data_IF_790426287893
#
_entry.id   IF_790426287893
#
_cell.length_a   1.000
_cell.length_b   1.000
_cell.length_c   1.000
_cell.angle_alpha   90.00
_cell.angle_beta   90.00
_cell.angle_gamma   90.00
#
_symmetry.space_group_name_H-M   'P 1'
#
loop_
_entity.id
_entity.type
_entity.pdbx_description
1 polymer ?
2 polymer ?
3 water ?
#
loop_
_entity_poly.entity_id
_entity_poly.type
_entity_poly.pdbx_seq_one_letter_code
_entity_poly.pdbx_strand_id
1 'polydeoxyribonucleotide' '(DG)(DC)(DA)(DT)(DA)(DT)(DC)(DA)(DA)(DT)(DT)(DT)(DG)(DT)(DT)(DG)(DC)(DA)(DT)' ?
#
# COMPACT_ATOMS: atom_id res chain seq x y z
N UNK E 1 -12.95 -9.49 -4.80
CA UNK E 1 -14.17 -8.97 -5.49
C UNK E 1 -14.39 -7.49 -5.23
N UNK E 2 -14.43 -6.70 -6.30
CA UNK E 2 -14.78 -5.28 -6.21
C UNK E 2 -16.26 -5.04 -6.49
N UNK E 3 -16.68 -3.77 -6.36
CA UNK E 3 -18.06 -3.37 -6.61
C UNK E 3 -18.59 -3.84 -7.97
N UNK E 4 -17.85 -3.55 -9.02
CA UNK E 4 -18.24 -3.92 -10.37
C UNK E 4 -18.50 -5.41 -10.53
N UNK E 5 -17.57 -6.21 -10.02
CA UNK E 5 -17.68 -7.66 -10.05
C UNK E 5 -18.85 -8.17 -9.18
N UNK E 6 -19.12 -7.46 -8.08
CA UNK E 6 -20.26 -7.78 -7.22
C UNK E 6 -21.57 -7.47 -7.91
N UNK E 7 -21.64 -6.32 -8.59
CA UNK E 7 -22.81 -5.91 -9.35
C UNK E 7 -23.21 -6.97 -10.38
N UNK E 8 -22.23 -7.42 -11.17
CA UNK E 8 -22.45 -8.45 -12.18
C UNK E 8 -23.13 -9.69 -11.59
N UNK E 9 -22.55 -10.21 -10.50
CA UNK E 9 -23.08 -11.38 -9.79
C UNK E 9 -24.48 -11.13 -9.23
N UNK E 10 -24.69 -9.94 -8.67
CA UNK E 10 -25.97 -9.53 -8.12
C UNK E 10 -27.04 -9.44 -9.21
N UNK E 11 -26.70 -8.76 -10.30
CA UNK E 11 -27.59 -8.62 -11.46
C UNK E 11 -27.98 -9.97 -12.04
N UNK E 12 -27.02 -10.89 -12.03
CA UNK E 12 -27.24 -12.28 -12.45
C UNK E 12 -28.22 -12.99 -11.52
N UNK E 13 -27.95 -12.94 -10.22
CA UNK E 13 -28.73 -13.64 -9.21
C UNK E 13 -30.16 -13.11 -9.08
N UNK E 14 -30.29 -11.78 -8.95
CA UNK E 14 -31.58 -11.13 -8.75
C UNK E 14 -32.41 -11.03 -10.03
N UNK E 15 -31.80 -11.40 -11.15
CA UNK E 15 -32.43 -11.31 -12.48
C UNK E 15 -32.87 -9.88 -12.81
N UNK E 16 -31.91 -8.96 -12.69
CA UNK E 16 -32.11 -7.54 -13.03
C UNK E 16 -30.93 -7.05 -13.86
N UNK E 17 -31.04 -5.84 -14.40
CA UNK E 17 -29.96 -5.23 -15.16
C UNK E 17 -28.83 -4.73 -14.25
N UNK E 18 -27.62 -4.63 -14.81
CA UNK E 18 -26.44 -4.22 -14.06
C UNK E 18 -26.57 -2.81 -13.48
N UNK E 19 -27.21 -1.92 -14.24
CA UNK E 19 -27.46 -0.55 -13.80
C UNK E 19 -28.39 -0.52 -12.59
N UNK E 20 -29.40 -1.38 -12.60
CA UNK E 20 -30.38 -1.50 -11.51
C UNK E 20 -29.75 -2.12 -10.27
N UNK E 21 -28.91 -3.12 -10.46
CA UNK E 21 -28.18 -3.77 -9.37
C UNK E 21 -27.23 -2.79 -8.67
N UNK E 22 -26.58 -1.94 -9.47
CA UNK E 22 -25.67 -0.92 -8.95
C UNK E 22 -26.43 0.21 -8.25
N UNK E 23 -27.55 0.63 -8.83
CA UNK E 23 -28.36 1.71 -8.26
C UNK E 23 -28.86 1.36 -6.86
N UNK E 24 -29.32 0.12 -6.70
CA UNK E 24 -29.79 -0.39 -5.42
C UNK E 24 -28.63 -0.54 -4.43
N UNK E 25 -27.55 -1.17 -4.88
CA UNK E 25 -26.36 -1.40 -4.04
C UNK E 25 -25.78 -0.10 -3.51
N UNK E 26 -25.65 0.90 -4.39
CA UNK E 26 -25.19 2.23 -3.99
C UNK E 26 -26.10 2.83 -2.91
N UNK E 27 -27.41 2.83 -3.17
CA UNK E 27 -28.41 3.34 -2.23
C UNK E 27 -28.37 2.60 -0.89
N UNK E 28 -28.22 1.27 -0.96
CA UNK E 28 -28.16 0.43 0.23
C UNK E 28 -26.96 0.76 1.11
N UNK E 29 -25.79 0.89 0.49
CA UNK E 29 -24.55 1.20 1.21
C UNK E 29 -24.50 2.63 1.73
N UNK E 30 -25.03 3.57 0.96
CA UNK E 30 -25.06 4.98 1.35
C UNK E 30 -26.03 5.22 2.52
N UNK E 31 -27.13 4.47 2.53
CA UNK E 31 -28.11 4.55 3.62
C UNK E 31 -27.52 3.98 4.91
N UNK E 32 -26.85 2.84 4.79
CA UNK E 32 -26.19 2.17 5.90
C UNK E 32 -25.23 3.13 6.62
N UNK E 33 -24.47 3.90 5.83
CA UNK E 33 -23.50 4.87 6.37
C UNK E 33 -24.17 6.06 7.07
N UNK E 34 -25.23 6.60 6.48
CA UNK E 34 -25.97 7.72 7.06
C UNK E 34 -26.60 7.34 8.40
N UNK E 35 -27.12 6.10 8.47
CA UNK E 35 -27.75 5.59 9.69
C UNK E 35 -26.74 5.38 10.82
N UNK E 36 -25.59 4.78 10.49
CA UNK E 36 -24.51 4.57 11.46
C UNK E 36 -23.97 5.90 11.97
N UNK E 37 -23.91 6.90 11.09
CA UNK E 37 -23.42 8.23 11.43
C UNK E 37 -24.36 9.01 12.34
N UNK E 38 -25.66 8.82 12.15
CA UNK E 38 -26.67 9.49 12.95
C UNK E 38 -26.90 8.80 14.30
N UNK E 39 -26.20 7.69 14.53
CA UNK E 39 -26.25 6.98 15.81
C UNK E 39 -27.22 5.82 15.86
N UNK E 40 -27.60 5.31 14.69
CA UNK E 40 -28.49 4.16 14.60
C UNK E 40 -27.70 2.90 14.29
N UNK E 41 -28.16 1.77 14.83
CA UNK E 41 -27.58 0.47 14.54
C UNK E 41 -28.35 -0.22 13.42
N UNK E 42 -27.65 -0.61 12.35
CA UNK E 42 -28.27 -1.28 11.22
C UNK E 42 -28.11 -2.80 11.35
N UNK E 43 -29.24 -3.50 11.52
CA UNK E 43 -29.23 -4.95 11.70
C UNK E 43 -29.80 -5.68 10.48
N UNK E 44 -29.03 -6.60 9.94
CA UNK E 44 -29.45 -7.43 8.82
C UNK E 44 -29.30 -8.90 9.18
N UNK E 45 -30.43 -9.56 9.40
CA UNK E 45 -30.46 -10.97 9.79
C UNK E 45 -29.64 -11.84 8.83
N UNK E 46 -28.95 -12.83 9.39
CA UNK E 46 -28.10 -13.71 8.60
C UNK E 46 -26.75 -13.09 8.34
N UNK E 47 -26.76 -11.90 7.74
CA UNK E 47 -25.54 -11.18 7.39
C UNK E 47 -24.82 -10.64 8.62
N UNK E 48 -25.34 -9.58 9.21
CA UNK E 48 -24.74 -8.94 10.36
C UNK E 48 -25.30 -7.59 10.69
N UNK E 49 -24.59 -6.85 11.54
CA UNK E 49 -25.06 -5.54 12.01
C UNK E 49 -23.95 -4.50 12.05
N UNK E 50 -24.29 -3.28 11.66
CA UNK E 50 -23.37 -2.16 11.70
C UNK E 50 -23.79 -1.20 12.81
N UNK E 51 -22.79 -0.60 13.46
CA UNK E 51 -23.01 0.40 14.49
C UNK E 51 -21.77 1.25 14.68
N UNK E 52 -21.94 2.40 15.32
CA UNK E 52 -20.81 3.22 15.73
C UNK E 52 -20.32 2.79 17.11
N UNK E 53 -19.03 2.95 17.34
CA UNK E 53 -18.42 2.67 18.64
C UNK E 53 -17.46 3.78 19.01
N UNK E 54 -17.57 4.27 20.24
CA UNK E 54 -16.72 5.35 20.72
C UNK E 54 -15.44 4.78 21.35
N UNK E 55 -14.30 5.30 20.93
CA UNK E 55 -13.01 4.93 21.50
C UNK E 55 -12.50 6.06 22.36
N UNK E 56 -12.06 5.74 23.58
CA UNK E 56 -11.50 6.74 24.49
C UNK E 56 -10.07 7.07 24.09
N UNK E 57 -9.59 8.23 24.55
CA UNK E 57 -8.21 8.65 24.32
C UNK E 57 -7.21 7.63 24.86
N UNK E 58 -6.11 7.45 24.13
CA UNK E 58 -5.06 6.52 24.54
C UNK E 58 -3.68 7.07 24.29
N UNK E 59 -2.69 6.54 25.00
CA UNK E 59 -1.31 6.93 24.82
C UNK E 59 -0.72 6.26 23.58
N UNK E 60 -0.08 7.06 22.74
CA UNK E 60 0.58 6.56 21.55
C UNK E 60 1.99 7.10 21.44
N UNK E 61 2.65 6.74 20.35
CA UNK E 61 4.03 7.19 20.12
C UNK E 61 4.29 7.54 18.67
N UNK E 62 4.92 8.70 18.47
CA UNK E 62 5.33 9.16 17.16
C UNK E 62 6.56 8.39 16.67
N UNK E 63 6.43 7.67 15.55
CA UNK E 63 7.55 6.90 14.99
C UNK E 63 8.65 7.78 14.40
N UNK E 64 8.32 9.00 14.02
CA UNK E 64 9.28 9.92 13.41
C UNK E 64 10.14 10.66 14.43
N UNK E 65 9.63 10.79 15.67
CA UNK E 65 10.34 11.54 16.71
C UNK E 65 10.58 10.74 18.01
N UNK E 66 10.00 9.55 18.11
CA UNK E 66 10.02 8.74 19.33
C UNK E 66 9.22 9.36 20.49
N UNK E 67 8.75 10.59 20.27
CA UNK E 67 8.02 11.36 21.27
C UNK E 67 6.63 10.79 21.56
N UNK E 68 6.37 10.50 22.83
CA UNK E 68 5.08 9.99 23.28
C UNK E 68 4.00 11.06 23.17
N UNK E 69 2.84 10.65 22.65
CA UNK E 69 1.71 11.55 22.48
C UNK E 69 0.39 10.87 22.88
N UNK E 70 -0.70 11.63 22.88
CA UNK E 70 -2.02 11.09 23.18
C UNK E 70 -2.93 11.09 21.97
N UNK E 71 -3.31 9.90 21.52
CA UNK E 71 -4.31 9.72 20.47
C UNK E 71 -5.68 10.13 21.02
N UNK E 72 -6.31 11.12 20.37
CA UNK E 72 -7.60 11.63 20.84
C UNK E 72 -8.75 10.64 20.67
N UNK E 73 -9.78 10.79 21.51
CA UNK E 73 -10.99 9.97 21.43
C UNK E 73 -11.64 10.13 20.07
N UNK E 74 -12.31 9.07 19.61
CA UNK E 74 -12.94 9.06 18.30
C UNK E 74 -14.14 8.12 18.23
N UNK E 75 -14.86 8.16 17.10
CA UNK E 75 -15.93 7.22 16.81
C UNK E 75 -15.61 6.48 15.51
N UNK E 76 -15.84 5.17 15.50
CA UNK E 76 -15.50 4.33 14.34
C UNK E 76 -16.65 3.40 13.91
N UNK E 77 -16.72 3.10 12.61
CA UNK E 77 -17.67 2.09 12.11
C UNK E 77 -17.28 0.68 12.56
N UNK E 78 -18.26 -0.08 13.02
CA UNK E 78 -18.03 -1.44 13.49
C UNK E 78 -19.03 -2.39 12.85
N UNK E 79 -18.69 -3.68 12.89
CA UNK E 79 -19.51 -4.71 12.27
C UNK E 79 -19.54 -5.98 13.12
N UNK E 80 -20.72 -6.54 13.29
CA UNK E 80 -20.89 -7.83 13.94
C UNK E 80 -21.38 -8.83 12.90
N UNK E 81 -20.66 -9.94 12.75
CA UNK E 81 -21.05 -10.97 11.79
C UNK E 81 -22.19 -11.80 12.38
N UNK E 82 -23.25 -11.97 11.59
CA UNK E 82 -24.38 -12.78 11.99
C UNK E 82 -24.08 -14.25 11.83
N UNK E 83 -24.97 -15.09 12.34
CA UNK E 83 -24.79 -16.54 12.38
C UNK E 83 -24.53 -17.15 11.01
N UNK E 84 -25.34 -16.75 10.02
CA UNK E 84 -25.25 -17.29 8.67
C UNK E 84 -23.93 -16.92 7.97
N UNK E 85 -23.42 -15.74 8.26
CA UNK E 85 -22.11 -15.32 7.75
C UNK E 85 -21.02 -16.19 8.37
N UNK E 86 -21.01 -16.27 9.70
CA UNK E 86 -20.01 -17.04 10.44
C UNK E 86 -20.03 -18.53 10.14
N UNK E 87 -21.20 -19.05 9.75
CA UNK E 87 -21.36 -20.48 9.48
C UNK E 87 -21.00 -20.87 8.04
N UNK E 88 -21.04 -19.91 7.13
CA UNK E 88 -20.60 -20.17 5.76
C UNK E 88 -19.07 -20.05 5.67
N UNK E 89 -18.50 -19.22 6.54
CA UNK E 89 -17.04 -19.06 6.63
C UNK E 89 -16.43 -20.22 7.42
N UNK E 90 -17.17 -20.72 8.41
CA UNK E 90 -16.77 -21.87 9.20
C UNK E 90 -18.01 -22.68 9.61
N UNK E 91 -18.31 -23.74 8.85
CA UNK E 91 -19.44 -24.61 9.15
C UNK E 91 -19.20 -25.45 10.41
N UNK E 92 -20.19 -25.48 11.32
CA UNK E 92 -20.09 -26.27 12.55
C UNK E 92 -19.94 -27.76 12.28
N UNK F 1 -32.02 0.35 12.51
CA UNK F 1 -32.57 0.05 11.16
C UNK F 1 -32.42 -1.43 10.82
N UNK F 2 -33.55 -2.13 10.63
CA UNK F 2 -33.53 -3.51 10.17
C UNK F 2 -33.60 -3.61 8.64
N UNK F 3 -33.60 -4.83 8.13
CA UNK F 3 -33.61 -5.11 6.69
C UNK F 3 -34.80 -4.49 5.97
N UNK F 4 -36.00 -4.71 6.54
CA UNK F 4 -37.24 -4.19 5.97
C UNK F 4 -37.28 -2.67 5.85
N UNK F 5 -36.82 -1.99 6.90
CA UNK F 5 -36.76 -0.53 6.91
C UNK F 5 -35.72 0.00 5.93
N UNK F 6 -34.64 -0.75 5.74
CA UNK F 6 -33.60 -0.41 4.78
C UNK F 6 -34.12 -0.56 3.34
N UNK F 7 -34.85 -1.64 3.09
CA UNK F 7 -35.46 -1.92 1.79
C UNK F 7 -36.40 -0.78 1.35
N UNK F 8 -37.23 -0.32 2.29
CA UNK F 8 -38.15 0.80 2.05
C UNK F 8 -37.42 2.04 1.53
N UNK F 9 -36.33 2.40 2.21
CA UNK F 9 -35.53 3.57 1.84
C UNK F 9 -34.79 3.35 0.51
N UNK F 10 -34.34 2.12 0.27
CA UNK F 10 -33.63 1.76 -0.95
C UNK F 10 -34.56 1.79 -2.16
N UNK F 11 -35.75 1.21 -2.01
CA UNK F 11 -36.79 1.24 -3.04
C UNK F 11 -37.22 2.66 -3.36
N UNK F 12 -37.17 3.53 -2.35
CA UNK F 12 -37.43 4.95 -2.52
C UNK F 12 -36.29 5.64 -3.27
N UNK F 13 -35.05 5.41 -2.81
CA UNK F 13 -33.87 6.08 -3.38
C UNK F 13 -33.54 5.66 -4.81
N UNK F 14 -33.65 4.36 -5.08
CA UNK F 14 -33.33 3.80 -6.40
C UNK F 14 -34.52 3.85 -7.37
N UNK F 15 -35.67 4.31 -6.88
CA UNK F 15 -36.91 4.38 -7.65
C UNK F 15 -37.32 3.03 -8.23
N UNK F 16 -37.34 2.02 -7.36
CA UNK F 16 -37.76 0.67 -7.71
C UNK F 16 -38.78 0.16 -6.70
N UNK F 17 -39.33 -1.04 -6.93
CA UNK F 17 -40.28 -1.64 -6.00
C UNK F 17 -39.58 -2.30 -4.81
N UNK F 18 -40.30 -2.42 -3.70
CA UNK F 18 -39.78 -3.01 -2.47
C UNK F 18 -39.42 -4.48 -2.64
N UNK F 19 -40.20 -5.19 -3.45
CA UNK F 19 -39.93 -6.59 -3.78
C UNK F 19 -38.63 -6.74 -4.56
N UNK F 20 -38.34 -5.76 -5.41
CA UNK F 20 -37.10 -5.72 -6.18
C UNK F 20 -35.92 -5.35 -5.29
N UNK F 21 -36.08 -4.27 -4.52
CA UNK F 21 -35.04 -3.77 -3.61
C UNK F 21 -34.57 -4.85 -2.63
N UNK F 22 -35.51 -5.64 -2.12
CA UNK F 22 -35.23 -6.77 -1.25
C UNK F 22 -34.47 -7.87 -1.99
N UNK F 23 -34.99 -8.26 -3.15
CA UNK F 23 -34.42 -9.35 -3.95
C UNK F 23 -32.96 -9.09 -4.32
N UNK F 24 -32.65 -7.83 -4.62
CA UNK F 24 -31.30 -7.42 -4.95
C UNK F 24 -30.42 -7.39 -3.71
N UNK F 25 -30.91 -6.78 -2.63
CA UNK F 25 -30.19 -6.72 -1.36
C UNK F 25 -29.89 -8.12 -0.81
N UNK F 26 -30.87 -9.01 -0.89
CA UNK F 26 -30.68 -10.42 -0.54
C UNK F 26 -29.53 -11.04 -1.34
N UNK F 27 -29.57 -10.86 -2.66
CA UNK F 27 -28.52 -11.34 -3.55
C UNK F 27 -27.15 -10.74 -3.21
N UNK F 28 -27.13 -9.43 -2.96
CA UNK F 28 -25.91 -8.72 -2.61
C UNK F 28 -25.25 -9.25 -1.33
N UNK F 29 -26.07 -9.47 -0.30
CA UNK F 29 -25.60 -9.96 0.99
C UNK F 29 -25.16 -11.42 0.95
N UNK F 30 -25.89 -12.24 0.20
CA UNK F 30 -25.56 -13.65 0.04
C UNK F 30 -24.26 -13.85 -0.75
N UNK F 31 -24.05 -13.01 -1.77
CA UNK F 31 -22.85 -13.07 -2.60
C UNK F 31 -21.59 -12.66 -1.84
N UNK F 32 -21.72 -11.65 -0.98
CA UNK F 32 -20.63 -11.22 -0.12
C UNK F 32 -20.23 -12.35 0.84
N UNK F 33 -21.22 -13.08 1.35
CA UNK F 33 -20.98 -14.23 2.22
C UNK F 33 -20.28 -15.38 1.46
N UNK F 34 -20.78 -15.72 0.27
CA UNK F 34 -20.19 -16.76 -0.57
C UNK F 34 -18.73 -16.43 -0.90
N UNK F 35 -18.48 -15.20 -1.36
CA UNK F 35 -17.16 -14.78 -1.79
C UNK F 35 -16.13 -14.84 -0.66
N UNK F 36 -16.46 -14.25 0.49
CA UNK F 36 -15.61 -14.30 1.68
C UNK F 36 -15.32 -15.75 2.09
N UNK F 37 -16.36 -16.58 2.11
CA UNK F 37 -16.23 -17.99 2.49
C UNK F 37 -15.28 -18.77 1.58
N UNK F 38 -15.29 -18.41 0.29
CA UNK F 38 -14.40 -19.05 -0.68
C UNK F 38 -12.98 -18.46 -0.64
N UNK F 39 -12.72 -17.63 0.37
CA UNK F 39 -11.41 -17.05 0.60
C UNK F 39 -11.10 -15.86 -0.30
N UNK F 40 -12.14 -15.18 -0.76
CA UNK F 40 -11.99 -13.98 -1.59
C UNK F 40 -12.36 -12.74 -0.78
N UNK F 41 -11.49 -11.73 -0.84
CA UNK F 41 -11.74 -10.45 -0.18
C UNK F 41 -12.67 -9.59 -1.02
N UNK F 42 -13.74 -9.09 -0.39
CA UNK F 42 -14.73 -8.24 -1.06
C UNK F 42 -14.45 -6.77 -0.74
N UNK F 43 -14.07 -6.02 -1.76
CA UNK F 43 -13.75 -4.59 -1.60
C UNK F 43 -14.83 -3.70 -2.22
N UNK F 44 -15.33 -2.77 -1.43
CA UNK F 44 -16.28 -1.76 -1.92
C UNK F 44 -15.79 -0.38 -1.54
N UNK F 45 -15.27 0.35 -2.53
CA UNK F 45 -14.73 1.70 -2.33
C UNK F 45 -15.70 2.61 -1.59
N UNK F 46 -15.16 3.47 -0.73
CA UNK F 46 -15.97 4.34 0.12
C UNK F 46 -16.50 3.63 1.34
N UNK F 47 -17.19 2.50 1.10
CA UNK F 47 -17.83 1.73 2.17
C UNK F 47 -16.82 0.93 2.97
N UNK F 48 -16.28 -0.13 2.37
CA UNK F 48 -15.28 -0.95 3.04
C UNK F 48 -15.05 -2.31 2.41
N UNK F 49 -14.31 -3.14 3.13
CA UNK F 49 -13.92 -4.46 2.64
C UNK F 49 -14.27 -5.58 3.61
N UNK F 50 -14.61 -6.75 3.06
CA UNK F 50 -14.87 -7.94 3.85
C UNK F 50 -13.88 -9.02 3.48
N UNK F 51 -13.39 -9.75 4.49
CA UNK F 51 -12.48 -10.86 4.29
C UNK F 51 -12.60 -11.86 5.44
N UNK F 52 -12.02 -13.03 5.27
CA UNK F 52 -11.96 -14.04 6.33
C UNK F 52 -10.65 -13.89 7.09
N UNK F 53 -10.77 -13.71 8.40
CA UNK F 53 -9.60 -13.60 9.27
C UNK F 53 -9.36 -14.94 9.98
N UNK F 54 -8.20 -15.52 9.76
CA UNK F 54 -7.84 -16.78 10.42
C UNK F 54 -7.57 -16.59 11.91
N UNK F 55 -7.79 -17.64 12.69
CA UNK F 55 -7.69 -17.57 14.15
C UNK F 55 -7.28 -18.91 14.75
N UNK F 56 -6.09 -18.94 15.34
CA UNK F 56 -5.59 -20.18 15.95
C UNK F 56 -6.24 -20.47 17.30
N UNK F 57 -6.14 -21.72 17.73
CA UNK F 57 -6.72 -22.17 18.99
C UNK F 57 -6.29 -21.31 20.16
N UNK F 58 -7.21 -21.12 21.12
CA UNK F 58 -6.92 -20.36 22.32
C UNK F 58 -7.53 -21.02 23.55
N UNK F 59 -6.94 -20.75 24.71
CA UNK F 59 -7.44 -21.30 25.97
C UNK F 59 -8.65 -20.50 26.44
N UNK F 60 -9.63 -21.20 27.00
CA UNK F 60 -10.84 -20.59 27.53
C UNK F 60 -11.26 -21.26 28.81
N UNK F 61 -12.37 -20.81 29.39
CA UNK F 61 -12.84 -21.36 30.65
C UNK F 61 -14.34 -21.57 30.68
N UNK F 62 -14.73 -22.77 31.10
CA UNK F 62 -16.11 -23.14 31.32
C UNK F 62 -16.67 -22.33 32.50
N UNK F 63 -17.67 -21.49 32.23
CA UNK F 63 -18.25 -20.62 33.27
C UNK F 63 -18.99 -21.39 34.36
N UNK F 64 -19.53 -22.55 34.00
CA UNK F 64 -20.33 -23.36 34.92
C UNK F 64 -19.48 -24.28 35.81
N UNK F 65 -18.39 -24.79 35.27
CA UNK F 65 -17.54 -25.76 35.98
C UNK F 65 -16.18 -25.21 36.42
N UNK F 66 -15.86 -23.99 35.98
CA UNK F 66 -14.55 -23.35 36.23
C UNK F 66 -13.37 -24.07 35.54
N UNK F 67 -13.68 -25.18 34.88
CA UNK F 67 -12.67 -25.99 34.20
C UNK F 67 -12.17 -25.30 32.93
N UNK F 68 -10.85 -25.20 32.81
CA UNK F 68 -10.21 -24.63 31.63
C UNK F 68 -10.37 -25.57 30.43
N UNK F 69 -10.61 -24.98 29.26
CA UNK F 69 -10.77 -25.73 28.02
C UNK F 69 -10.08 -25.02 26.85
N UNK F 70 -9.94 -25.74 25.73
CA UNK F 70 -9.41 -25.13 24.52
C UNK F 70 -10.52 -24.80 23.52
N UNK F 71 -10.62 -23.52 23.16
CA UNK F 71 -11.49 -23.08 22.09
C UNK F 71 -10.77 -23.38 20.76
N UNK F 72 -11.35 -24.26 19.95
CA UNK F 72 -10.69 -24.71 18.71
C UNK F 72 -10.51 -23.61 17.67
N UNK F 73 -9.43 -23.70 16.91
CA UNK F 73 -9.15 -22.78 15.81
C UNK F 73 -10.32 -22.72 14.83
N UNK F 74 -10.55 -21.53 14.29
CA UNK F 74 -11.69 -21.27 13.41
C UNK F 74 -11.42 -20.11 12.46
N UNK F 75 -12.30 -19.93 11.48
CA UNK F 75 -12.23 -18.81 10.55
C UNK F 75 -13.42 -17.89 10.81
N UNK F 76 -13.16 -16.58 10.87
CA UNK F 76 -14.21 -15.60 11.13
C UNK F 76 -14.33 -14.55 10.01
N UNK F 77 -15.54 -14.05 9.77
CA UNK F 77 -15.73 -12.89 8.89
C UNK F 77 -15.15 -11.63 9.53
N UNK F 78 -14.63 -10.75 8.69
CA UNK F 78 -14.04 -9.49 9.14
C UNK F 78 -14.53 -8.35 8.27
N UNK F 79 -14.38 -7.12 8.77
CA UNK F 79 -14.76 -5.91 8.04
C UNK F 79 -13.76 -4.79 8.28
N UNK F 80 -13.39 -4.10 7.20
CA UNK F 80 -12.56 -2.90 7.29
C UNK F 80 -13.33 -1.73 6.71
N UNK F 81 -13.47 -0.67 7.49
CA UNK F 81 -14.21 0.51 7.07
C UNK F 81 -13.38 1.36 6.11
N UNK F 82 -14.00 1.78 5.01
CA UNK F 82 -13.37 2.65 4.05
C UNK F 82 -13.28 4.09 4.55
N UNK F 83 -12.61 4.94 3.77
CA UNK F 83 -12.36 6.33 4.14
C UNK F 83 -13.66 7.15 4.33
N UNK F 84 -14.55 7.07 3.35
CA UNK F 84 -15.83 7.80 3.39
C UNK F 84 -16.72 7.36 4.56
N UNK F 85 -16.70 6.07 4.88
CA UNK F 85 -17.46 5.53 6.02
C UNK F 85 -16.94 6.12 7.33
N UNK F 86 -15.62 6.03 7.54
CA UNK F 86 -14.98 6.54 8.75
C UNK F 86 -15.11 8.06 8.89
N UNK F 87 -15.19 8.76 7.76
CA UNK F 87 -15.27 10.22 7.75
C UNK F 87 -16.70 10.75 7.95
N UNK F 88 -17.70 9.95 7.59
CA UNK F 88 -19.09 10.30 7.85
C UNK F 88 -19.44 10.03 9.31
N UNK F 89 -18.78 9.03 9.89
CA UNK F 89 -18.93 8.66 11.30
C UNK F 89 -18.10 9.59 12.19
N UNK F 90 -16.97 10.05 11.65
CA UNK F 90 -16.09 10.98 12.36
C UNK F 90 -15.39 11.93 11.38
N UNK F 91 -16.01 13.08 11.10
CA UNK F 91 -15.46 14.06 10.17
C UNK F 91 -14.15 14.67 10.68
N UNK F 92 -13.14 14.78 9.80
CA UNK F 92 -11.85 15.39 10.15
C UNK F 92 -11.98 16.85 10.59
N UNK G 1 14.07 -6.41 0.00
CA UNK G 1 15.00 -5.94 1.06
C UNK G 1 14.68 -4.50 1.48
N UNK G 2 14.44 -4.31 2.77
CA UNK G 2 14.24 -2.97 3.33
C UNK G 2 15.52 -2.46 4.00
N UNK G 3 15.48 -1.22 4.50
CA UNK G 3 16.63 -0.58 5.13
C UNK G 3 17.24 -1.41 6.26
N UNK G 4 16.39 -1.81 7.20
CA UNK G 4 16.81 -2.59 8.36
C UNK G 4 17.54 -3.87 7.99
N UNK G 5 16.98 -4.60 7.02
CA UNK G 5 17.58 -5.82 6.49
C UNK G 5 18.91 -5.53 5.79
N UNK G 6 18.97 -4.42 5.06
CA UNK G 6 20.20 -3.98 4.41
C UNK G 6 21.29 -3.64 5.41
N UNK G 7 20.90 -2.98 6.51
CA UNK G 7 21.81 -2.63 7.61
C UNK G 7 22.48 -3.88 8.19
N UNK G 8 21.69 -4.93 8.40
CA UNK G 8 22.20 -6.20 8.92
C UNK G 8 23.30 -6.79 8.03
N UNK G 9 23.05 -6.78 6.72
CA UNK G 9 24.01 -7.29 5.74
C UNK G 9 25.26 -6.41 5.65
N UNK G 10 25.06 -5.09 5.78
CA UNK G 10 26.17 -4.12 5.74
C UNK G 10 27.05 -4.23 6.99
N UNK G 11 26.40 -4.34 8.15
CA UNK G 11 27.11 -4.53 9.42
C UNK G 11 27.93 -5.83 9.42
N UNK G 12 27.38 -6.85 8.78
CA UNK G 12 28.04 -8.16 8.62
C UNK G 12 29.24 -8.08 7.67
N UNK G 13 29.06 -7.39 6.54
CA UNK G 13 30.08 -7.31 5.50
C UNK G 13 31.26 -6.41 5.87
N UNK G 14 30.97 -5.29 6.54
CA UNK G 14 32.00 -4.31 6.89
C UNK G 14 32.57 -4.50 8.29
N UNK G 15 32.17 -5.60 8.94
CA UNK G 15 32.61 -5.93 10.31
C UNK G 15 32.41 -4.79 11.30
N UNK G 16 31.18 -4.26 11.32
CA UNK G 16 30.81 -3.18 12.24
C UNK G 16 29.49 -3.52 12.93
N UNK G 17 29.11 -2.72 13.93
CA UNK G 17 27.83 -2.90 14.62
C UNK G 17 26.67 -2.36 13.77
N UNK G 18 25.46 -2.83 14.09
CA UNK G 18 24.25 -2.44 13.37
C UNK G 18 23.92 -0.95 13.53
N UNK G 19 24.20 -0.41 14.72
CA UNK G 19 24.01 1.01 15.01
C UNK G 19 24.94 1.88 14.18
N UNK G 20 26.18 1.43 14.01
CA UNK G 20 27.19 2.15 13.23
C UNK G 20 26.89 2.08 11.73
N UNK G 21 26.45 0.90 11.27
CA UNK G 21 26.11 0.69 9.86
C UNK G 21 24.92 1.55 9.44
N UNK G 22 23.94 1.67 10.33
CA UNK G 22 22.75 2.48 10.08
C UNK G 22 23.08 3.98 10.04
N UNK G 23 23.85 4.43 11.02
CA UNK G 23 24.23 5.84 11.15
C UNK G 23 25.01 6.35 9.94
N UNK G 24 25.88 5.50 9.40
CA UNK G 24 26.66 5.84 8.20
C UNK G 24 25.79 5.78 6.95
N UNK G 25 24.94 4.76 6.87
CA UNK G 25 24.02 4.60 5.74
C UNK G 25 23.03 5.76 5.64
N UNK G 26 22.46 6.15 6.78
CA UNK G 26 21.57 7.31 6.87
C UNK G 26 22.30 8.58 6.42
N UNK G 27 23.53 8.76 6.92
CA UNK G 27 24.36 9.91 6.56
C UNK G 27 24.70 9.95 5.07
N UNK G 28 24.99 8.77 4.50
CA UNK G 28 25.33 8.65 3.08
C UNK G 28 24.13 8.95 2.18
N UNK G 29 22.96 8.50 2.60
CA UNK G 29 21.73 8.70 1.83
C UNK G 29 21.25 10.14 1.92
N UNK G 30 21.49 10.78 3.07
CA UNK G 30 21.13 12.18 3.29
C UNK G 30 22.03 13.12 2.49
N UNK G 31 23.33 12.83 2.49
CA UNK G 31 24.32 13.61 1.75
C UNK G 31 24.06 13.55 0.24
N UNK G 32 23.73 12.36 -0.26
CA UNK G 32 23.40 12.18 -1.68
C UNK G 32 22.19 13.03 -2.06
N UNK G 33 21.15 12.98 -1.24
CA UNK G 33 19.93 13.78 -1.47
C UNK G 33 20.22 15.28 -1.52
N UNK G 34 20.99 15.78 -0.55
CA UNK G 34 21.34 17.20 -0.48
C UNK G 34 22.20 17.65 -1.65
N UNK G 35 23.14 16.80 -2.05
CA UNK G 35 24.03 17.10 -3.18
C UNK G 35 23.25 17.24 -4.49
N UNK G 36 22.34 16.30 -4.74
CA UNK G 36 21.46 16.32 -5.90
C UNK G 36 20.55 17.54 -5.90
N UNK G 37 20.00 17.86 -4.72
CA UNK G 37 19.05 18.97 -4.57
C UNK G 37 19.68 20.33 -4.87
N UNK G 38 20.92 20.52 -4.45
CA UNK G 38 21.66 21.77 -4.72
C UNK G 38 22.30 21.78 -6.11
N UNK G 39 22.01 20.76 -6.91
CA UNK G 39 22.41 20.71 -8.30
C UNK G 39 23.77 20.12 -8.58
N UNK G 40 24.27 19.30 -7.66
CA UNK G 40 25.52 18.57 -7.86
C UNK G 40 25.23 17.14 -8.29
N UNK G 41 26.00 16.65 -9.27
CA UNK G 41 25.89 15.28 -9.74
C UNK G 41 26.74 14.35 -8.88
N UNK G 42 26.11 13.29 -8.36
CA UNK G 42 26.80 12.32 -7.52
C UNK G 42 27.15 11.08 -8.35
N UNK G 43 28.43 10.93 -8.68
CA UNK G 43 28.92 9.79 -9.44
C UNK G 43 29.65 8.79 -8.53
N UNK G 44 29.17 7.55 -8.52
CA UNK G 44 29.81 6.48 -7.75
C UNK G 44 30.18 5.34 -8.70
N UNK G 45 31.47 5.23 -8.98
CA UNK G 45 32.02 4.27 -9.94
C UNK G 45 31.55 2.84 -9.67
N UNK G 46 31.11 2.17 -10.74
CA UNK G 46 30.56 0.83 -10.63
C UNK G 46 29.07 0.85 -10.37
N UNK G 47 28.67 1.54 -9.30
CA UNK G 47 27.26 1.65 -8.92
C UNK G 47 26.48 2.48 -9.94
N UNK G 48 26.63 3.80 -9.87
CA UNK G 48 25.94 4.70 -10.77
C UNK G 48 26.06 6.17 -10.38
N UNK G 49 25.26 7.00 -11.04
CA UNK G 49 25.25 8.43 -10.76
C UNK G 49 23.85 8.98 -10.49
N UNK G 50 23.77 9.90 -9.54
CA UNK G 50 22.52 10.60 -9.23
C UNK G 50 22.64 12.05 -9.67
N UNK G 51 21.55 12.59 -10.22
CA UNK G 51 21.48 13.99 -10.62
C UNK G 51 20.03 14.47 -10.66
N UNK G 52 19.84 15.78 -10.52
CA UNK G 52 18.54 16.41 -10.70
C UNK G 52 18.28 16.57 -12.20
N UNK G 53 17.01 16.45 -12.59
CA UNK G 53 16.62 16.64 -13.98
C UNK G 53 15.39 17.53 -14.09
N UNK G 54 15.48 18.54 -14.96
CA UNK G 54 14.38 19.48 -15.18
C UNK G 54 13.30 18.87 -16.08
N UNK G 55 12.05 19.03 -15.68
CA UNK G 55 10.90 18.59 -16.48
C UNK G 55 10.06 19.80 -16.87
N UNK G 56 9.66 19.86 -18.15
CA UNK G 56 8.82 20.93 -18.64
C UNK G 56 7.35 20.65 -18.34
N UNK G 57 6.52 21.68 -18.40
CA UNK G 57 5.07 21.52 -18.26
C UNK G 57 4.55 20.61 -19.37
N UNK G 58 3.67 19.69 -18.99
CA UNK G 58 3.05 18.78 -19.96
C UNK G 58 1.57 18.62 -19.69
N UNK G 59 0.80 18.45 -20.76
CA UNK G 59 -0.63 18.28 -20.66
C UNK G 59 -0.95 16.92 -20.06
N UNK G 60 -1.98 16.89 -19.22
CA UNK G 60 -2.44 15.66 -18.59
C UNK G 60 -3.95 15.64 -18.53
N UNK G 61 -4.50 14.58 -17.94
CA UNK G 61 -5.95 14.45 -17.87
C UNK G 61 -6.43 13.96 -16.51
N UNK G 62 -7.35 14.72 -15.92
CA UNK G 62 -8.01 14.36 -14.68
C UNK G 62 -8.86 13.10 -14.89
N UNK G 63 -8.54 12.02 -14.16
CA UNK G 63 -9.27 10.75 -14.28
C UNK G 63 -10.71 10.81 -13.76
N UNK G 64 -10.99 11.77 -12.88
CA UNK G 64 -12.32 11.88 -12.28
C UNK G 64 -13.26 12.82 -13.02
N UNK G 65 -12.71 13.67 -13.89
CA UNK G 65 -13.51 14.63 -14.65
C UNK G 65 -13.36 14.50 -16.18
N UNK G 66 -12.24 13.94 -16.62
CA UNK G 66 -11.88 13.86 -18.06
C UNK G 66 -11.49 15.24 -18.63
N UNK G 67 -11.59 16.27 -17.78
CA UNK G 67 -11.20 17.63 -18.13
C UNK G 67 -9.69 17.74 -18.16
N UNK G 68 -9.15 18.03 -19.35
CA UNK G 68 -7.71 18.19 -19.56
C UNK G 68 -7.12 19.25 -18.62
N UNK G 69 -5.97 18.94 -18.06
CA UNK G 69 -5.29 19.82 -17.11
C UNK G 69 -3.77 19.86 -17.34
N UNK G 70 -3.12 20.89 -16.79
CA UNK G 70 -1.68 21.03 -16.93
C UNK G 70 -0.93 20.59 -15.69
N UNK G 71 0.01 19.65 -15.87
CA UNK G 71 0.92 19.24 -14.81
C UNK G 71 2.11 20.19 -14.82
N UNK G 72 2.30 20.94 -13.73
CA UNK G 72 3.33 21.98 -13.66
C UNK G 72 4.73 21.45 -13.90
N UNK G 73 5.61 22.32 -14.37
CA UNK G 73 7.02 22.00 -14.53
C UNK G 73 7.66 21.80 -13.17
N UNK G 74 8.53 20.79 -13.08
CA UNK G 74 9.20 20.46 -11.83
C UNK G 74 10.61 19.93 -12.07
N UNK G 75 11.31 19.60 -10.99
CA UNK G 75 12.59 18.91 -11.06
C UNK G 75 12.52 17.58 -10.31
N UNK G 76 12.92 16.51 -10.99
CA UNK G 76 12.87 15.16 -10.42
C UNK G 76 14.26 14.58 -10.18
N UNK G 77 14.40 13.77 -9.13
CA UNK G 77 15.65 13.01 -8.93
C UNK G 77 15.78 11.91 -9.96
N UNK G 78 16.98 11.76 -10.52
CA UNK G 78 17.25 10.73 -11.50
C UNK G 78 18.43 9.86 -11.09
N UNK G 79 18.60 8.74 -11.79
CA UNK G 79 19.69 7.80 -11.54
C UNK G 79 20.13 7.13 -12.83
N UNK G 80 21.44 6.96 -12.98
CA UNK G 80 22.03 6.24 -14.10
C UNK G 80 22.82 5.07 -13.55
N UNK G 81 22.58 3.89 -14.09
CA UNK G 81 23.27 2.68 -13.64
C UNK G 81 24.67 2.59 -14.27
N UNK G 82 25.66 2.32 -13.42
CA UNK G 82 27.03 2.17 -13.88
C UNK G 82 27.26 0.81 -14.52
N UNK G 83 28.43 0.64 -15.14
CA UNK G 83 28.77 -0.56 -15.88
C UNK G 83 28.64 -1.84 -15.03
N UNK G 84 29.22 -1.80 -13.83
CA UNK G 84 29.18 -2.95 -12.91
C UNK G 84 27.75 -3.35 -12.54
N UNK G 85 26.91 -2.36 -12.24
CA UNK G 85 25.51 -2.59 -11.86
C UNK G 85 24.76 -3.28 -13.00
N UNK G 86 24.88 -2.72 -14.20
CA UNK G 86 24.21 -3.26 -15.38
C UNK G 86 24.71 -4.66 -15.77
N UNK G 87 25.98 -4.93 -15.48
CA UNK G 87 26.60 -6.21 -15.80
C UNK G 87 26.33 -7.29 -14.77
N UNK G 88 26.08 -6.88 -13.52
CA UNK G 88 25.66 -7.82 -12.48
C UNK G 88 24.20 -8.20 -12.65
N UNK G 89 23.42 -7.26 -13.19
CA UNK G 89 22.01 -7.49 -13.50
C UNK G 89 21.86 -8.23 -14.84
N UNK G 90 22.74 -7.90 -15.78
CA UNK G 90 22.77 -8.55 -17.09
C UNK G 90 24.21 -8.77 -17.54
N UNK G 91 24.77 -9.94 -17.20
CA UNK G 91 26.13 -10.29 -17.63
C UNK G 91 26.24 -10.51 -19.13
N UNK G 92 27.30 -9.97 -19.76
CA UNK G 92 27.51 -10.14 -21.21
C UNK G 92 27.90 -11.57 -21.58
N UNK H 1 30.20 15.46 -7.62
CA UNK H 1 30.71 14.73 -6.42
C UNK H 1 31.00 13.26 -6.74
N UNK H 2 32.21 12.81 -6.43
CA UNK H 2 32.60 11.41 -6.59
C UNK H 2 32.52 10.62 -5.28
N UNK H 3 32.74 9.32 -5.38
CA UNK H 3 32.75 8.41 -4.22
C UNK H 3 33.69 8.89 -3.12
N UNK H 4 34.93 9.20 -3.48
CA UNK H 4 35.92 9.70 -2.54
C UNK H 4 35.50 10.94 -1.80
N UNK H 5 34.91 11.90 -2.52
CA UNK H 5 34.41 13.14 -1.93
C UNK H 5 33.18 12.90 -1.04
N UNK H 6 32.34 11.93 -1.45
CA UNK H 6 31.17 11.54 -0.67
C UNK H 6 31.58 10.93 0.68
N UNK H 7 32.54 10.01 0.61
CA UNK H 7 33.12 9.36 1.80
C UNK H 7 33.56 10.38 2.86
N UNK H 8 34.23 11.45 2.40
CA UNK H 8 34.67 12.53 3.27
C UNK H 8 33.51 13.18 4.02
N UNK H 9 32.44 13.52 3.29
CA UNK H 9 31.26 14.14 3.86
C UNK H 9 30.47 13.18 4.75
N UNK H 10 30.52 11.89 4.41
CA UNK H 10 29.88 10.84 5.19
C UNK H 10 30.62 10.65 6.53
N UNK H 11 31.94 10.54 6.45
CA UNK H 11 32.79 10.43 7.64
C UNK H 11 32.65 11.66 8.54
N UNK H 12 32.34 12.80 7.92
CA UNK H 12 32.10 14.05 8.62
C UNK H 12 30.77 14.01 9.39
N UNK H 13 29.69 13.64 8.70
CA UNK H 13 28.34 13.67 9.26
C UNK H 13 28.12 12.58 10.31
N UNK H 14 28.60 11.37 10.01
CA UNK H 14 28.42 10.22 10.91
C UNK H 14 29.42 10.21 12.07
N UNK H 15 30.37 11.16 12.04
CA UNK H 15 31.44 11.27 13.03
C UNK H 15 32.29 9.99 13.14
N UNK H 16 32.69 9.48 11.98
CA UNK H 16 33.53 8.28 11.89
C UNK H 16 34.75 8.54 11.01
N UNK H 17 35.66 7.56 10.93
CA UNK H 17 36.85 7.69 10.09
C UNK H 17 36.53 7.43 8.61
N UNK H 18 37.39 7.94 7.72
CA UNK H 18 37.20 7.83 6.28
C UNK H 18 37.25 6.39 5.77
N UNK H 19 38.10 5.57 6.39
CA UNK H 19 38.22 4.15 6.05
C UNK H 19 36.95 3.38 6.42
N UNK H 20 36.33 3.76 7.54
CA UNK H 20 35.08 3.16 7.99
C UNK H 20 33.90 3.59 7.13
N UNK H 21 33.90 4.88 6.74
CA UNK H 21 32.86 5.43 5.88
C UNK H 21 32.87 4.78 4.50
N UNK H 22 34.08 4.54 3.97
CA UNK H 22 34.25 3.89 2.67
C UNK H 22 33.82 2.43 2.70
N UNK H 23 34.26 1.70 3.73
CA UNK H 23 33.97 0.26 3.87
C UNK H 23 32.47 -0.03 3.94
N UNK H 24 31.74 0.78 4.71
CA UNK H 24 30.30 0.65 4.86
C UNK H 24 29.57 1.01 3.55
N UNK H 25 29.95 2.14 2.96
CA UNK H 25 29.38 2.58 1.68
C UNK H 25 29.60 1.56 0.58
N UNK H 26 30.80 1.00 0.51
CA UNK H 26 31.15 -0.04 -0.45
C UNK H 26 30.24 -1.26 -0.28
N UNK H 27 30.17 -1.78 0.94
CA UNK H 27 29.32 -2.93 1.27
C UNK H 27 27.85 -2.66 0.97
N UNK H 28 27.39 -1.46 1.30
CA UNK H 28 26.01 -1.02 1.00
C UNK H 28 25.72 -1.07 -0.50
N UNK H 29 26.60 -0.46 -1.29
CA UNK H 29 26.44 -0.40 -2.75
C UNK H 29 26.59 -1.78 -3.41
N UNK H 30 27.46 -2.62 -2.85
CA UNK H 30 27.67 -3.97 -3.35
C UNK H 30 26.49 -4.89 -3.05
N UNK H 31 25.95 -4.79 -1.83
CA UNK H 31 24.79 -5.57 -1.43
C UNK H 31 23.55 -5.20 -2.25
N UNK H 32 23.35 -3.90 -2.47
CA UNK H 32 22.24 -3.41 -3.28
C UNK H 32 22.27 -4.08 -4.66
N UNK H 33 23.43 -4.05 -5.31
CA UNK H 33 23.62 -4.69 -6.62
C UNK H 33 23.30 -6.19 -6.57
N UNK H 34 23.87 -6.91 -5.61
CA UNK H 34 23.61 -8.33 -5.44
C UNK H 34 22.12 -8.62 -5.34
N UNK H 35 21.44 -7.85 -4.49
CA UNK H 35 20.01 -8.02 -4.22
C UNK H 35 19.17 -7.80 -5.48
N UNK H 36 19.41 -6.69 -6.17
CA UNK H 36 18.73 -6.38 -7.42
C UNK H 36 19.01 -7.46 -8.48
N UNK H 37 20.25 -7.93 -8.51
CA UNK H 37 20.67 -8.95 -9.46
C UNK H 37 19.97 -10.30 -9.30
N UNK H 38 19.65 -10.67 -8.06
CA UNK H 38 18.96 -11.93 -7.80
C UNK H 38 17.43 -11.79 -7.76
N UNK H 39 16.93 -10.66 -8.26
CA UNK H 39 15.50 -10.44 -8.39
C UNK H 39 14.78 -9.90 -7.16
N UNK H 40 15.52 -9.22 -6.29
CA UNK H 40 14.94 -8.62 -5.08
C UNK H 40 14.88 -7.11 -5.20
N UNK H 41 13.77 -6.52 -4.73
CA UNK H 41 13.62 -5.08 -4.73
C UNK H 41 14.19 -4.51 -3.43
N UNK H 42 14.98 -3.44 -3.56
CA UNK H 42 15.56 -2.78 -2.40
C UNK H 42 14.86 -1.44 -2.16
N UNK H 43 14.03 -1.41 -1.12
CA UNK H 43 13.28 -0.20 -0.76
C UNK H 43 13.90 0.51 0.43
N UNK H 44 14.21 1.78 0.25
CA UNK H 44 14.74 2.62 1.32
C UNK H 44 13.86 3.85 1.50
N UNK H 45 13.10 3.86 2.58
CA UNK H 45 12.13 4.93 2.86
C UNK H 45 12.75 6.32 2.87
N UNK H 46 12.07 7.28 2.26
CA UNK H 46 12.58 8.62 2.13
C UNK H 46 13.52 8.76 0.95
N UNK H 47 14.50 7.87 0.87
CA UNK H 47 15.44 7.86 -0.24
C UNK H 47 14.78 7.35 -1.52
N UNK H 48 14.69 6.03 -1.68
CA UNK H 48 14.10 5.45 -2.87
C UNK H 48 14.23 3.94 -2.96
N UNK H 49 13.82 3.40 -4.10
CA UNK H 49 13.82 1.95 -4.31
C UNK H 49 14.61 1.54 -5.55
N UNK H 50 15.25 0.37 -5.45
CA UNK H 50 16.03 -0.20 -6.55
C UNK H 50 15.41 -1.52 -6.97
N UNK H 51 15.32 -1.73 -8.28
CA UNK H 51 14.80 -2.97 -8.83
C UNK H 51 15.35 -3.20 -10.25
N UNK H 52 15.22 -4.42 -10.72
CA UNK H 52 15.49 -4.74 -12.12
C UNK H 52 14.20 -4.64 -12.92
N UNK H 53 14.32 -4.35 -14.21
CA UNK H 53 13.17 -4.29 -15.09
C UNK H 53 13.47 -5.06 -16.37
N UNK H 54 12.62 -6.03 -16.68
CA UNK H 54 12.74 -6.80 -17.92
C UNK H 54 12.43 -5.91 -19.12
N UNK H 55 13.29 -5.99 -20.13
CA UNK H 55 13.15 -5.19 -21.34
C UNK H 55 13.06 -6.12 -22.55
N UNK H 56 11.98 -5.97 -23.31
CA UNK H 56 11.76 -6.79 -24.51
C UNK H 56 12.73 -6.39 -25.63
N UNK H 57 12.90 -7.28 -26.61
CA UNK H 57 13.71 -7.00 -27.79
C UNK H 57 13.07 -5.88 -28.61
N UNK H 58 13.90 -4.95 -29.06
CA UNK H 58 13.42 -3.82 -29.86
C UNK H 58 14.36 -3.53 -31.04
N UNK H 59 13.89 -2.69 -31.96
CA UNK H 59 14.68 -2.32 -33.11
C UNK H 59 15.70 -1.23 -32.77
N UNK H 60 16.86 -1.34 -33.38
CA UNK H 60 17.94 -0.37 -33.22
C UNK H 60 18.75 -0.30 -34.49
N UNK H 61 19.81 0.50 -34.48
CA UNK H 61 20.62 0.68 -35.66
C UNK H 61 22.11 0.78 -35.33
N UNK H 62 22.91 -0.05 -35.99
CA UNK H 62 24.37 -0.04 -35.86
C UNK H 62 24.92 1.34 -36.21
N UNK H 63 25.48 2.04 -35.23
CA UNK H 63 25.94 3.42 -35.39
C UNK H 63 27.00 3.64 -36.47
N UNK H 64 27.79 2.60 -36.78
CA UNK H 64 28.86 2.72 -37.76
C UNK H 64 28.46 2.24 -39.16
N UNK H 65 27.79 1.10 -39.22
CA UNK H 65 27.40 0.50 -40.51
C UNK H 65 26.08 1.02 -41.05
N UNK H 66 25.32 1.74 -40.21
CA UNK H 66 23.98 2.25 -40.54
C UNK H 66 22.95 1.14 -40.77
N UNK H 67 23.38 -0.11 -40.61
CA UNK H 67 22.51 -1.27 -40.81
C UNK H 67 21.55 -1.46 -39.65
N UNK H 68 20.30 -1.77 -39.98
CA UNK H 68 19.26 -2.04 -39.00
C UNK H 68 19.55 -3.33 -38.23
N UNK H 69 19.38 -3.28 -36.91
CA UNK H 69 19.67 -4.43 -36.05
C UNK H 69 18.68 -4.57 -34.91
N UNK H 70 18.59 -5.77 -34.34
CA UNK H 70 17.71 -6.02 -33.21
C UNK H 70 18.50 -6.03 -31.91
N UNK H 71 18.17 -5.08 -31.03
CA UNK H 71 18.67 -5.09 -29.67
C UNK H 71 17.92 -6.19 -28.93
N UNK H 72 18.64 -7.18 -28.41
CA UNK H 72 18.01 -8.32 -27.73
C UNK H 72 17.37 -7.93 -26.40
N UNK H 73 16.45 -8.77 -25.92
CA UNK H 73 15.82 -8.59 -24.63
C UNK H 73 16.86 -8.64 -23.52
N UNK H 74 16.71 -7.76 -22.53
CA UNK H 74 17.66 -7.67 -21.42
C UNK H 74 16.99 -7.24 -20.12
N UNK H 75 17.76 -7.19 -19.04
CA UNK H 75 17.31 -6.57 -17.79
C UNK H 75 18.28 -5.48 -17.34
N UNK H 76 17.73 -4.33 -16.96
CA UNK H 76 18.51 -3.18 -16.52
C UNK H 76 18.18 -2.79 -15.08
N UNK H 77 19.16 -2.27 -14.34
CA UNK H 77 18.91 -1.69 -13.02
C UNK H 77 18.03 -0.44 -13.12
N UNK H 78 17.13 -0.26 -12.16
CA UNK H 78 16.20 0.86 -12.17
C UNK H 78 16.07 1.48 -10.78
N UNK H 79 15.65 2.74 -10.74
CA UNK H 79 15.53 3.47 -9.48
C UNK H 79 14.27 4.33 -9.46
N UNK H 80 13.51 4.23 -8.37
CA UNK H 80 12.39 5.11 -8.09
C UNK H 80 12.75 6.00 -6.92
N UNK H 81 12.57 7.30 -7.09
CA UNK H 81 12.85 8.27 -6.03
C UNK H 81 11.72 8.31 -5.02
N UNK H 82 12.06 8.29 -3.74
CA UNK H 82 11.09 8.38 -2.68
C UNK H 82 10.61 9.81 -2.47
N UNK H 83 9.51 9.95 -1.73
CA UNK H 83 8.86 11.24 -1.55
C UNK H 83 9.79 12.33 -0.99
N UNK H 84 10.62 11.97 -0.02
CA UNK H 84 11.55 12.92 0.60
C UNK H 84 12.62 13.41 -0.38
N UNK H 85 13.16 12.50 -1.19
CA UNK H 85 14.12 12.85 -2.24
C UNK H 85 13.49 13.84 -3.23
N UNK H 86 12.28 13.52 -3.70
CA UNK H 86 11.56 14.34 -4.66
C UNK H 86 11.16 15.70 -4.09
N UNK H 87 11.07 15.80 -2.77
CA UNK H 87 10.65 17.03 -2.11
C UNK H 87 11.82 17.91 -1.68
N UNK H 88 12.98 17.30 -1.45
CA UNK H 88 14.21 18.07 -1.26
C UNK H 88 14.66 18.68 -2.59
N UNK H 89 14.44 17.94 -3.67
CA UNK H 89 14.76 18.40 -5.03
C UNK H 89 13.72 19.40 -5.51
N UNK H 90 12.46 19.16 -5.16
CA UNK H 90 11.37 20.07 -5.50
C UNK H 90 10.36 20.18 -4.35
N UNK H 91 10.56 21.14 -3.46
CA UNK H 91 9.66 21.35 -2.32
C UNK H 91 8.28 21.85 -2.76
N UNK H 92 7.21 21.25 -2.21
CA UNK H 92 5.85 21.69 -2.50
C UNK H 92 5.57 23.09 -1.94
#
# INVERSE_FOLDING_TARGET
MNKGELVDAVAEKASVTKKQADAVLTAALETIIEAVSSGDKVTLVGFGSFESRERKAREGRNPKTNEKMEIPATRVPAFSAGKLFREKVAPPKA
MNKGELVDAVAEKASVTKKQADAVLTAALETIIEAVSSGDKVTLVGFGSFESRERKAREGRNPKTNEKMEIPATRVPAFSAGKLFREKVAPPKA
MNKGELVDAVAEKASVTKKQADAVLTAALETIIEAVSSGDKVTLVGFGSFESRERKAREGRNPKTNEKMEIPATRVPAFSAGKLFREKVAPPKA
MNKGELVDAVAEKASVTKKQADAVLTAALETIIEAVSSGDKVTLVGFGSFESRERKAREGRNPKTNEKMEIPATRVPAFSAGKLFREKVAPPKA
#
